data_IF_108952288607
#
_entry.id   IF_108952288607
#
_cell.length_a   1.000
_cell.length_b   1.000
_cell.length_c   1.000
_cell.angle_alpha   90.00
_cell.angle_beta   90.00
_cell.angle_gamma   90.00
#
_symmetry.space_group_name_H-M   'P 1'
#
loop_
_entity.id
_entity.type
_entity.pdbx_description
1 polymer ?
#
# COMPACT_ATOMS: atom_id res chain seq x y z
N UNK A 1 -7.16 12.37 3.79
CA UNK A 1 -6.34 11.34 2.97
C UNK A 1 -6.97 10.64 2.06
N UNK A 2 -6.81 10.66 0.53
CA UNK A 2 -7.46 10.03 -0.25
C UNK A 2 -6.32 8.25 -0.46
N UNK A 3 -7.06 6.82 0.09
CA UNK A 3 -6.64 5.82 -0.45
C UNK A 3 -7.00 4.86 -1.00
N UNK A 4 -6.64 4.47 -2.20
CA UNK A 4 -6.63 3.71 -3.15
C UNK A 4 -5.78 2.54 -3.45
N UNK A 5 -6.41 0.69 -3.00
CA UNK A 5 -6.17 0.05 -3.00
C UNK A 5 -6.52 -0.90 -3.97
N UNK A 6 -5.26 -1.15 -5.36
CA UNK A 6 -6.11 -1.74 -6.44
C UNK A 6 -5.18 -3.22 -6.26
N UNK A 7 -5.99 -4.32 -6.45
CA UNK A 7 -5.22 -5.42 -6.31
C UNK A 7 -5.53 -5.60 -8.45
N UNK A 8 -4.86 -7.19 -8.28
CA UNK A 8 -4.92 -8.14 -9.77
C UNK A 8 -6.33 -7.51 -10.65
N UNK A 9 -6.00 -6.17 -11.55
CA UNK A 9 -7.31 -6.10 -12.14
C UNK A 9 -8.58 -5.92 -11.48
N UNK A 10 -8.62 -5.00 -9.90
CA UNK A 10 -10.04 -5.16 -9.25
C UNK A 10 -9.03 -4.38 -8.32
N UNK A 11 -10.18 -3.63 -7.90
CA UNK A 11 -9.95 -2.48 -6.53
C UNK A 11 -10.37 -3.07 -5.64
N UNK A 12 -9.57 -3.35 -4.17
CA UNK A 12 -10.15 -3.53 -3.03
C UNK A 12 -10.74 -2.55 -2.09
N UNK A 13 -10.41 -1.70 -2.21
CA UNK A 13 -10.55 -0.01 -1.43
C UNK A 13 -10.02 1.18 -2.57
N UNK A 14 -11.57 2.00 -2.08
CA UNK A 14 -10.84 3.15 -2.96
C UNK A 14 -11.82 3.95 -2.03
N UNK A 15 -11.60 5.06 -1.41
CA UNK A 15 -12.33 6.33 -0.47
C UNK A 15 -11.15 6.95 0.39
N UNK A 16 -12.21 7.65 1.61
CA UNK A 16 -11.05 8.79 2.32
C UNK A 16 -10.79 8.40 3.68
N UNK A 17 -9.52 8.05 3.85
CA UNK A 17 -8.96 7.35 5.15
C UNK A 17 -8.81 8.88 6.14
N UNK A 18 -9.39 8.67 7.67
CA UNK A 18 -8.97 9.52 8.58
C UNK A 18 -7.58 9.21 9.26
N UNK A 19 -7.03 10.36 9.21
CA UNK A 19 -5.68 10.60 9.27
C UNK A 19 -4.72 11.26 10.24
N UNK A 20 -4.28 11.25 10.80
CA UNK A 20 -3.11 12.17 11.95
C UNK A 20 -2.03 13.02 11.42
N UNK A 21 -1.24 13.57 12.06
CA UNK A 21 0.05 14.00 12.11
C UNK A 21 0.92 13.29 11.94
N UNK A 22 0.90 12.15 12.43
CA UNK A 22 1.66 10.77 12.82
C UNK A 22 1.76 10.00 11.77
N UNK A 23 0.27 10.01 10.66
CA UNK A 23 0.27 8.48 10.11
C UNK A 23 1.12 8.70 8.55
N UNK A 24 1.57 7.13 8.61
CA UNK A 24 2.12 6.76 7.20
C UNK A 24 1.75 6.39 6.18
N UNK A 25 2.23 6.00 5.14
CA UNK A 25 1.88 5.36 3.89
C UNK A 25 1.30 3.59 4.37
N UNK A 26 2.06 3.17 5.84
CA UNK A 26 1.23 2.11 6.10
C UNK A 26 0.17 2.04 7.34
N UNK A 27 0.19 3.46 7.93
CA UNK A 27 -1.25 3.12 9.05
C UNK A 27 -2.47 3.61 8.16
N UNK A 28 -2.05 4.08 7.09
CA UNK A 28 -3.29 4.50 6.21
C UNK A 28 -3.97 3.13 5.99
N UNK A 29 -2.95 2.60 5.15
CA UNK A 29 -3.55 0.79 4.43
C UNK A 29 -3.91 -0.14 5.62
N UNK A 30 -3.59 0.09 7.14
CA UNK A 30 -4.02 -0.36 8.37
C UNK A 30 -5.57 0.08 8.50
N UNK A 31 -5.74 1.43 8.30
CA UNK A 31 -7.21 2.08 8.41
C UNK A 31 -8.31 1.99 7.44
N UNK A 32 -7.60 1.39 5.98
CA UNK A 32 -8.82 0.69 5.44
C UNK A 32 -9.73 -0.88 5.66
N UNK A 33 -9.07 -1.36 6.80
CA UNK A 33 -9.60 -2.54 7.23
C UNK A 33 -9.34 -3.66 6.34
N UNK A 34 -8.70 -3.62 5.51
CA UNK A 34 -8.31 -5.02 4.40
C UNK A 34 -7.51 -5.92 5.12
N UNK A 35 -7.52 -7.00 5.12
CA UNK A 35 -6.53 -8.11 6.02
C UNK A 35 -5.20 -7.90 4.89
N UNK A 36 -4.22 -7.31 5.74
CA UNK A 36 -3.02 -7.34 5.61
C UNK A 36 -2.09 -7.92 5.91
N UNK A 37 -1.01 -9.02 5.06
CA UNK A 37 0.06 -9.38 5.72
C UNK A 37 1.40 -8.63 5.80
N UNK A 38 1.93 -8.45 6.69
CA UNK A 38 3.58 -7.70 6.44
C UNK A 38 4.42 -7.98 7.46
N UNK A 39 5.78 -7.57 6.83
CA UNK A 39 6.91 -8.14 7.49
C UNK A 39 6.92 -6.63 8.51
N UNK A 40 7.34 -6.43 9.38
CA UNK A 40 8.43 -5.30 10.30
C UNK A 40 9.68 -5.64 9.98
N UNK A 41 10.51 -4.93 9.36
CA UNK A 41 12.07 -4.89 9.39
C UNK A 41 12.05 -2.99 9.36
N UNK A 42 13.55 -2.72 8.54
CA UNK A 42 14.27 -0.88 8.23
C UNK A 42 12.97 -0.52 7.37
N UNK A 43 12.29 -1.24 6.73
CA UNK A 43 10.87 -0.87 6.12
C UNK A 43 9.69 -2.18 6.00
N UNK A 44 8.68 -1.67 6.31
CA UNK A 44 7.68 -2.85 5.98
C UNK A 44 7.25 -3.13 5.08
N UNK A 45 7.65 -4.07 4.69
CA UNK A 45 7.34 -5.08 3.24
C UNK A 45 6.13 -5.41 3.33
N UNK A 46 5.05 -5.41 2.66
CA UNK A 46 3.74 -6.20 2.27
C UNK A 46 3.75 -6.89 1.22
N UNK A 47 3.51 -8.21 1.64
CA UNK A 47 3.42 -9.82 1.47
C UNK A 47 2.16 -9.96 0.81
N UNK A 48 0.75 -9.48 1.15
CA UNK A 48 -0.10 -9.50 0.67
C UNK A 48 -1.65 -8.86 1.44
N UNK A 49 -2.26 -8.68 0.44
CA UNK A 49 -3.72 -8.01 0.85
C UNK A 49 -4.82 -8.49 0.29
N UNK A 50 -5.79 -8.38 1.32
CA UNK A 50 -7.15 -9.01 0.88
C UNK A 50 -6.70 -10.24 0.77
N UNK A 51 -6.45 -11.34 0.82
CA UNK A 51 -5.72 -12.54 -0.01
C UNK A 51 -4.83 -12.69 -1.09
N UNK A 52 -4.47 -11.74 -1.64
CA UNK A 52 -3.96 -11.69 -2.82
C UNK A 52 -2.17 -11.11 -2.32
N UNK A 53 -1.66 -12.11 -2.34
CA UNK A 53 0.09 -12.14 -1.86
C UNK A 53 0.42 -11.84 -3.48
N UNK A 54 2.35 -11.35 -2.48
CA UNK A 54 3.23 -11.42 -4.05
C UNK A 54 3.18 -13.11 -4.33
N UNK A 55 3.74 -13.32 -5.71
CA UNK A 55 3.72 -14.17 -6.41
C UNK A 55 2.83 -15.20 -6.76
N UNK A 56 1.43 -14.51 -6.13
CA UNK A 56 0.44 -15.55 -6.25
C UNK A 56 0.05 -15.40 -8.08
N UNK A 57 -0.03 -14.47 -8.77
CA UNK A 57 -0.38 -13.87 -9.99
C UNK A 57 0.78 -14.38 -11.09
N UNK A 58 1.80 -13.92 -10.86
CA UNK A 58 3.05 -14.52 -11.43
C UNK A 58 4.37 -14.27 -10.84
N UNK A 59 4.86 -14.99 -10.76
CA UNK A 59 6.54 -15.19 -10.17
C UNK A 59 7.04 -13.67 -10.07
N UNK A 60 7.54 -13.24 -9.26
CA UNK A 60 7.67 -11.32 -9.32
C UNK A 60 6.76 -10.32 -9.06
N UNK A 61 6.09 -11.04 -8.94
CA UNK A 61 4.84 -9.92 -8.89
C UNK A 61 4.50 -9.81 -7.23
N UNK A 62 4.37 -8.29 -6.92
CA UNK A 62 4.09 -8.01 -5.64
C UNK A 62 3.51 -6.63 -5.59
N UNK A 63 3.34 -6.13 -4.13
CA UNK A 63 2.86 -4.95 -3.93
C UNK A 63 3.34 -3.68 -3.90
N UNK A 64 3.11 -2.75 -4.33
CA UNK A 64 3.91 -1.70 -4.11
C UNK A 64 2.79 -0.46 -3.97
N UNK A 65 3.50 0.76 -3.48
CA UNK A 65 2.95 1.91 -3.28
C UNK A 65 3.45 3.59 -4.09
N UNK A 66 2.81 4.14 -4.21
CA UNK A 66 3.02 5.50 -4.53
C UNK A 66 2.15 6.86 -3.92
N UNK A 67 2.81 7.86 -3.56
CA UNK A 67 2.35 8.79 -2.49
C UNK A 67 2.09 10.18 -3.63
N UNK A 68 0.89 10.69 -4.43
CA UNK A 68 0.39 11.97 -4.99
C UNK A 68 1.18 11.14 -6.65
N UNK A 69 1.43 10.34 -6.87
CA UNK A 69 1.97 9.50 -8.47
C UNK A 69 3.40 9.44 -8.37
N UNK A 70 3.88 9.98 -7.14
CA UNK A 70 5.52 9.62 -6.86
C UNK A 70 5.57 8.04 -6.39
N UNK A 71 6.41 7.21 -7.04
CA UNK A 71 6.82 6.16 -6.28
C UNK A 71 7.91 6.31 -5.37
N UNK A 72 7.76 5.58 -4.00
CA UNK A 72 8.63 6.29 -2.65
C UNK A 72 9.51 4.35 -2.60
N UNK A 73 10.81 4.68 -2.57
CA UNK A 73 11.48 3.70 -2.07
C UNK A 73 11.98 3.64 -0.67
N UNK A 74 11.35 4.43 -0.22
CA UNK A 74 11.44 4.34 1.60
C UNK A 74 10.15 3.61 1.83
N UNK A 75 10.49 2.82 3.10
CA UNK A 75 9.65 1.86 3.75
C UNK A 75 8.35 2.63 4.02
N UNK A 76 7.42 2.13 3.65
CA UNK A 76 5.96 2.36 3.85
C UNK A 76 5.83 3.16 5.36
N UNK A 77 6.18 2.66 6.96
CA UNK A 77 6.22 3.20 7.51
C UNK A 77 7.39 4.42 8.25
N UNK A 78 8.27 4.83 7.37
CA UNK A 78 8.63 5.91 7.11
C UNK A 78 8.07 6.89 6.65
N UNK A 79 7.63 6.85 5.57
CA UNK A 79 6.80 7.67 4.60
C UNK A 79 5.81 8.08 5.34
N UNK A 80 5.54 9.72 5.92
CA UNK A 80 4.73 10.79 6.34
C UNK A 80 3.55 10.84 5.44
N UNK A 81 2.31 10.64 5.71
CA UNK A 81 1.22 11.35 4.62
C UNK A 81 0.78 12.50 5.22
N UNK A 82 -0.28 13.48 4.49
CA UNK A 82 -0.56 14.63 4.52
C UNK A 82 -2.13 14.57 4.36
N UNK A 83 -3.04 15.49 5.01
CA UNK A 83 -4.30 15.24 4.79
C UNK A 83 -4.78 15.51 2.97
N UNK A 84 -4.23 16.25 2.84
CA UNK A 84 -4.02 16.54 0.79
C UNK A 84 -3.76 15.27 0.05
N UNK A 85 -2.65 14.28 0.56
CA UNK A 85 -1.88 13.13 -0.29
C UNK A 85 -2.89 12.73 -0.41
N UNK A 86 -2.49 11.66 -1.45
CA UNK A 86 -3.22 10.72 -2.29
C UNK A 86 -2.28 9.37 -2.31
N UNK A 87 -2.45 8.33 -1.01
CA UNK A 87 -1.97 7.28 -1.42
C UNK A 87 -2.54 5.86 -2.60
N UNK A 88 -1.82 5.35 -3.47
CA UNK A 88 -1.72 4.13 -4.15
C UNK A 88 -1.26 3.54 -3.97
N UNK A 89 -1.71 2.08 -3.36
CA UNK A 89 -1.10 0.58 -3.08
C UNK A 89 -1.59 -0.10 -4.22
N UNK A 90 -1.08 -0.56 -5.04
CA UNK A 90 -0.90 -1.32 -6.61
C UNK A 90 -0.49 -2.93 -6.20
N UNK A 91 -1.25 -3.76 -7.24
CA UNK A 91 -0.26 -5.15 -7.36
C UNK A 91 0.18 -5.15 -8.57
N UNK A 92 1.29 -4.73 -8.50
CA UNK A 92 2.03 -4.89 -9.84
C UNK A 92 2.60 -6.99 -10.40
N UNK A 93 2.73 -6.74 -11.58
CA UNK A 93 3.20 -8.30 -12.33
C UNK A 93 4.46 -7.91 -13.19
N UNK A 94 4.51 -6.81 -13.23
CA UNK A 94 5.91 -6.42 -13.47
C UNK A 94 7.05 -6.63 -12.43
N UNK A 95 7.68 -7.76 -12.48
CA UNK A 95 8.70 -7.82 -11.69
C UNK A 95 9.73 -7.22 -12.41
N UNK A 96 10.65 -7.03 -11.39
CA UNK A 96 12.07 -5.99 -11.52
C UNK A 96 12.56 -6.74 -13.00
#
# INVERSE_FOLDING_TARGET
>A
MHLTVSGYKKIFFDGTVKINRHSTAFSVLQASKLKISYQNGVAVYVSSINGLAENDVKVGSGWKFKVNGKFIDKGANKEPVSNHDRVHWYFTTKGY
#
